data_IF_507466716297
#
_entry.id   IF_507466716297
#
_cell.length_a   1.000
_cell.length_b   1.000
_cell.length_c   1.000
_cell.angle_alpha   90.00
_cell.angle_beta   90.00
_cell.angle_gamma   90.00
#
_symmetry.space_group_name_H-M   'P 1'
#
loop_
_entity.id
_entity.type
_entity.pdbx_description
1 polymer ?
#
# COMPACT_ATOMS: atom_id res chain seq x y z
N UNK A 1 -6.40 -39.49 3.93
CA UNK A 1 -5.84 -38.69 4.86
C UNK A 1 -6.47 -37.31 5.05
N UNK A 2 -5.76 -36.32 3.99
CA UNK A 2 -5.71 -34.97 4.16
C UNK A 2 -7.60 -34.64 4.64
N UNK A 3 -8.19 -35.34 3.23
CA UNK A 3 -9.75 -34.94 3.84
C UNK A 3 -10.17 -34.72 4.91
N UNK A 4 -9.70 -36.08 5.83
CA UNK A 4 -10.26 -36.61 7.34
C UNK A 4 -9.56 -35.35 8.20
N UNK A 5 -8.57 -34.70 7.65
CA UNK A 5 -7.93 -33.75 8.59
C UNK A 5 -8.92 -32.42 8.26
N UNK A 6 -9.20 -32.15 7.04
CA UNK A 6 -10.37 -30.85 6.61
C UNK A 6 -11.42 -31.12 7.09
N UNK A 7 -12.36 -32.24 7.41
CA UNK A 7 -13.34 -32.33 8.22
C UNK A 7 -13.76 -32.46 9.51
N UNK A 8 -11.83 -32.01 10.34
CA UNK A 8 -11.87 -31.84 11.36
C UNK A 8 -11.42 -30.54 12.13
N UNK A 9 -10.82 -29.97 10.99
CA UNK A 9 -10.16 -28.74 10.72
C UNK A 9 -10.76 -28.16 12.29
N UNK A 10 -12.03 -27.66 12.67
CA UNK A 10 -12.29 -26.41 13.68
C UNK A 10 -11.90 -27.38 15.20
N UNK A 11 -11.60 -28.24 14.86
CA UNK A 11 -10.74 -29.06 15.94
C UNK A 11 -9.45 -28.70 16.93
N UNK A 12 -8.94 -28.01 15.06
CA UNK A 12 -7.29 -28.00 15.39
C UNK A 12 -6.92 -26.59 14.62
N UNK A 13 -7.98 -25.13 14.03
CA UNK A 13 -7.65 -24.21 13.92
C UNK A 13 -8.33 -23.50 14.65
N UNK A 14 -8.30 -22.05 13.98
CA UNK A 14 -8.95 -21.03 15.52
C UNK A 14 -8.67 -19.73 14.11
N UNK A 15 -9.81 -19.51 13.87
CA UNK A 15 -10.43 -18.06 12.97
C UNK A 15 -10.11 -17.23 14.10
N UNK A 16 -9.23 -16.23 13.40
CA UNK A 16 -9.40 -15.23 14.07
C UNK A 16 -9.70 -13.69 13.06
N UNK A 17 -10.67 -12.98 13.51
CA UNK A 17 -11.36 -11.86 13.26
C UNK A 17 -10.31 -10.62 12.93
N UNK A 18 -10.10 -10.49 12.31
CA UNK A 18 -8.70 -8.52 12.30
C UNK A 18 -9.63 -7.88 11.88
N UNK A 19 -9.08 -6.61 12.02
CA UNK A 19 -9.50 -5.00 11.26
C UNK A 19 -8.63 -4.81 10.72
N UNK A 20 -8.66 -4.38 8.94
CA UNK A 20 -7.27 -3.91 8.56
C UNK A 20 -8.02 -2.55 7.42
N UNK A 21 -7.15 -1.65 7.95
CA UNK A 21 -7.31 -0.42 7.23
C UNK A 21 -6.36 -0.37 6.34
N UNK A 22 -6.74 0.47 4.58
CA UNK A 22 -5.96 0.90 3.75
C UNK A 22 -5.98 2.30 3.49
N UNK A 23 -5.09 3.09 3.08
CA UNK A 23 -5.44 4.35 2.90
C UNK A 23 -4.28 4.89 1.86
N UNK A 24 -4.55 5.45 0.69
CA UNK A 24 -3.80 6.11 0.07
C UNK A 24 -3.68 7.67 0.03
N UNK A 25 -2.64 8.29 -0.39
CA UNK A 25 -2.98 9.90 -0.89
C UNK A 25 -1.68 9.98 -1.66
N UNK A 26 -1.96 10.70 -2.89
CA UNK A 26 -0.80 11.45 -3.24
C UNK A 26 -0.71 13.11 -2.61
N UNK A 27 0.50 13.33 -2.54
CA UNK A 27 1.58 14.45 -1.51
C UNK A 27 1.66 15.46 -2.23
N UNK A 28 1.75 15.12 -3.58
CA UNK A 28 2.56 16.03 -4.67
C UNK A 28 3.35 17.26 -4.06
N UNK A 29 4.71 16.39 -3.49
CA UNK A 29 5.62 16.59 -3.04
C UNK A 29 6.23 17.37 -1.76
N UNK A 30 4.77 17.02 -0.86
CA UNK A 30 4.69 17.67 0.71
C UNK A 30 5.26 17.14 1.07
N UNK A 31 5.83 17.58 2.32
CA UNK A 31 6.41 16.45 3.42
C UNK A 31 5.42 16.04 4.32
N UNK A 32 5.47 15.09 5.40
CA UNK A 32 4.71 14.88 6.22
C UNK A 32 4.78 16.14 7.10
N UNK A 33 3.62 15.88 8.23
CA UNK A 33 3.46 16.85 9.18
C UNK A 33 4.51 15.86 10.31
N UNK A 34 5.17 17.03 11.62
CA UNK A 34 6.11 16.71 12.59
C UNK A 34 5.44 15.81 13.47
N UNK A 35 6.43 15.44 14.06
CA UNK A 35 5.75 13.82 14.89
C UNK A 35 4.56 14.43 15.66
N UNK A 36 5.09 15.68 16.42
CA UNK A 36 4.32 16.59 17.25
C UNK A 36 3.00 17.12 16.76
N UNK A 37 3.09 16.93 15.41
CA UNK A 37 1.55 17.00 15.19
C UNK A 37 0.44 16.31 14.17
N UNK A 38 1.65 14.44 14.48
CA UNK A 38 0.73 13.68 14.43
C UNK A 38 -0.91 13.45 14.38
N UNK A 39 -0.82 13.98 15.63
CA UNK A 39 -2.90 13.76 15.62
C UNK A 39 -3.39 14.26 14.25
N UNK A 40 -3.01 15.15 13.73
CA UNK A 40 -3.64 15.93 12.71
C UNK A 40 -4.40 14.74 11.25
N UNK A 41 -3.23 13.44 11.23
CA UNK A 41 -2.92 12.53 10.75
C UNK A 41 -4.38 11.74 11.33
N UNK A 42 -4.76 11.83 11.96
CA UNK A 42 -5.92 10.52 13.03
C UNK A 42 -7.47 10.80 12.36
N UNK A 43 -7.73 11.84 11.43
CA UNK A 43 -9.03 12.26 10.34
C UNK A 43 -8.87 11.26 9.04
N UNK A 44 -7.61 11.10 8.53
CA UNK A 44 -7.64 10.42 7.64
C UNK A 44 -7.22 8.68 8.00
N UNK A 45 -6.54 8.48 9.11
CA UNK A 45 -6.40 7.37 9.76
C UNK A 45 -7.40 6.50 10.20
N UNK A 46 -8.15 7.41 10.98
CA UNK A 46 -9.80 6.69 11.59
C UNK A 46 -10.69 6.43 10.51
N UNK A 47 -11.17 5.48 10.33
CA UNK A 47 -12.01 5.65 9.22
C UNK A 47 -13.76 6.41 9.85
N UNK A 48 -14.47 7.05 9.17
CA UNK A 48 -15.43 7.76 9.90
C UNK A 48 -16.76 6.72 9.79
N UNK A 49 -16.73 5.60 10.36
CA UNK A 49 -17.40 4.70 10.62
C UNK A 49 -18.10 4.57 12.05
N UNK A 50 -18.97 4.33 12.26
CA UNK A 50 -20.12 5.01 13.72
C UNK A 50 -19.35 3.80 14.54
N UNK A 51 -18.81 2.46 14.03
CA UNK A 51 -17.91 1.28 15.04
C UNK A 51 -16.66 1.94 15.35
N UNK A 52 -16.57 3.25 16.19
CA UNK A 52 -15.25 3.98 16.46
C UNK A 52 -14.28 3.49 17.70
N UNK A 53 -14.83 2.11 18.06
CA UNK A 53 -13.94 1.77 19.33
C UNK A 53 -13.06 1.02 18.71
N UNK A 54 -12.72 0.29 17.64
CA UNK A 54 -11.67 -0.54 17.38
C UNK A 54 -10.69 -0.36 16.30
N UNK A 55 -9.38 -0.04 16.77
CA UNK A 55 -8.25 0.17 16.36
C UNK A 55 -7.99 -1.11 15.30
N UNK A 56 -7.41 -0.53 13.86
CA UNK A 56 -7.17 -1.95 13.07
C UNK A 56 -5.82 -2.45 13.64
N UNK A 57 -5.69 -3.93 13.18
CA UNK A 57 -4.79 -4.90 13.61
C UNK A 57 -3.56 -4.60 12.59
N UNK A 58 -3.95 -4.39 11.47
CA UNK A 58 -3.16 -3.87 10.15
C UNK A 58 -3.40 -2.50 9.51
N UNK A 59 -2.37 -1.62 9.55
CA UNK A 59 -2.15 -0.20 8.35
C UNK A 59 -1.56 -0.32 7.47
N UNK A 60 -2.44 -0.28 5.85
CA UNK A 60 -1.56 -0.33 4.99
C UNK A 60 -1.32 1.18 4.45
N UNK A 61 -0.38 2.04 3.88
CA UNK A 61 -1.01 3.18 3.61
C UNK A 61 0.01 3.69 2.16
N UNK A 62 -0.51 3.90 1.34
CA UNK A 62 -0.36 4.19 -0.05
C UNK A 62 0.22 5.73 -0.58
N UNK A 63 1.74 6.43 -0.66
CA UNK A 63 1.53 7.17 -1.32
C UNK A 63 2.34 7.31 -2.23
N UNK A 64 1.57 9.20 -3.13
CA UNK A 64 2.61 8.99 -4.30
C UNK A 64 2.63 10.40 -4.34
N UNK A 65 3.79 10.93 -5.33
CA UNK A 65 4.53 12.04 -5.02
C UNK A 65 5.25 12.64 -4.19
N UNK A 66 5.80 11.64 -3.26
CA UNK A 66 6.45 11.86 -1.80
C UNK A 66 7.58 13.07 -2.65
N UNK A 67 8.37 12.71 -3.62
CA UNK A 67 9.24 13.59 -3.85
C UNK A 67 8.52 14.73 -5.27
N UNK A 68 9.71 15.54 -5.21
CA UNK A 68 9.45 15.96 -6.58
C UNK A 68 10.29 15.76 -7.86
N UNK A 69 9.45 15.53 -8.81
CA UNK A 69 10.15 14.61 -9.68
C UNK A 69 11.00 15.41 -11.28
N UNK A 70 11.40 16.64 -10.13
CA UNK A 70 12.52 17.04 -11.35
C UNK A 70 13.68 16.18 -11.21
N UNK A 71 14.41 15.96 -12.32
CA UNK A 71 15.69 15.17 -12.80
C UNK A 71 16.26 14.78 -11.79
N UNK A 72 16.98 16.25 -11.24
CA UNK A 72 17.94 17.05 -10.15
C UNK A 72 17.41 15.56 -8.94
N UNK A 73 16.47 15.90 -8.34
CA UNK A 73 15.92 15.23 -7.03
C UNK A 73 15.72 13.73 -7.54
N UNK A 74 15.76 12.96 -8.60
CA UNK A 74 15.83 11.79 -8.71
C UNK A 74 16.84 11.22 -8.87
N UNK A 75 17.67 11.67 -9.68
CA UNK A 75 18.85 10.93 -10.15
C UNK A 75 20.47 11.82 -9.59
N UNK A 76 19.65 12.84 -8.97
CA UNK A 76 21.27 13.44 -8.07
C UNK A 76 21.09 13.68 -6.94
N UNK A 77 19.87 13.75 -5.73
CA UNK A 77 19.87 14.03 -4.74
C UNK A 77 19.52 12.85 -3.87
N UNK A 78 18.80 12.00 -4.71
CA UNK A 78 18.00 10.63 -3.92
C UNK A 78 17.45 10.53 -2.84
N UNK A 79 16.20 11.79 -2.74
CA UNK A 79 15.55 12.31 -1.97
C UNK A 79 14.48 11.38 -1.22
N UNK A 80 14.11 10.22 -2.04
CA UNK A 80 13.10 9.44 -1.90
C UNK A 80 13.11 8.60 -0.73
N UNK A 81 14.04 8.19 -0.27
CA UNK A 81 14.68 7.47 0.73
C UNK A 81 14.08 8.13 2.37
N UNK A 82 15.22 9.15 2.28
CA UNK A 82 15.10 10.43 3.54
C UNK A 82 13.70 10.67 3.79
N UNK A 83 12.76 10.85 2.37
CA UNK A 83 11.67 11.50 2.86
C UNK A 83 10.33 10.37 2.98
N UNK A 84 10.86 9.16 2.43
CA UNK A 84 10.20 8.31 2.97
C UNK A 84 10.12 7.56 4.36
N UNK A 85 11.55 7.49 4.59
CA UNK A 85 11.71 7.24 6.38
C UNK A 85 10.84 8.70 7.13
N UNK A 86 10.32 9.60 6.84
CA UNK A 86 10.33 10.93 7.44
C UNK A 86 8.81 10.66 7.49
N UNK A 87 7.52 9.94 6.44
CA UNK A 87 6.28 9.77 6.07
C UNK A 87 6.13 8.51 6.84
N UNK A 88 7.35 7.57 7.32
CA UNK A 88 6.82 6.16 8.27
C UNK A 88 6.85 7.02 9.97
N UNK A 89 7.75 8.00 9.81
CA UNK A 89 8.26 8.19 11.61
C UNK A 89 6.69 9.20 11.55
N UNK A 90 6.04 9.87 11.01
CA UNK A 90 4.92 10.32 11.21
C UNK A 90 4.08 9.77 11.05
N UNK A 91 3.68 8.87 10.60
CA UNK A 91 2.23 7.68 10.67
C UNK A 91 2.47 7.01 11.77
N UNK A 92 3.80 6.21 12.06
CA UNK A 92 4.15 5.55 13.18
C UNK A 92 3.68 6.40 14.71
N UNK A 93 4.20 7.69 14.37
CA UNK A 93 3.87 8.49 15.74
C UNK A 93 1.98 8.59 15.94
N UNK A 94 1.39 8.98 14.97
CA UNK A 94 -0.02 9.24 14.62
C UNK A 94 -0.45 8.00 15.14
N UNK A 95 -0.35 6.74 14.38
CA UNK A 95 -0.90 5.45 15.32
C UNK A 95 -0.52 4.91 16.58
N UNK A 96 0.92 5.38 17.20
CA UNK A 96 1.12 4.85 18.45
C UNK A 96 0.99 5.91 19.89
N UNK A 97 0.60 7.16 19.44
CA UNK A 97 0.87 8.37 20.47
C UNK A 97 -1.17 8.30 20.32
N UNK A 98 -2.09 7.99 19.48
CA UNK A 98 -3.19 9.18 19.22
C UNK A 98 -4.59 7.57 18.85
N UNK A 99 -4.05 6.39 18.24
CA UNK A 99 -5.45 5.25 17.68
C UNK A 99 -5.06 4.48 18.60
N UNK A 100 -4.08 3.84 19.36
CA UNK A 100 -4.74 2.46 20.04
C UNK A 100 -3.48 2.59 20.96
N UNK A 101 -4.00 2.03 22.09
CA UNK A 101 -3.46 1.48 23.67
C UNK A 101 -2.09 0.33 23.16
N UNK A 102 -2.36 -0.47 22.03
CA UNK A 102 -1.51 -1.10 21.34
C UNK A 102 -0.59 -0.34 20.46
N UNK A 103 1.14 -0.82 20.81
CA UNK A 103 1.82 -0.40 19.87
C UNK A 103 1.94 -1.14 18.71
N UNK A 104 1.89 -0.27 17.56
CA UNK A 104 2.21 -0.84 15.69
C UNK A 104 3.84 -0.74 15.84
N UNK A 105 3.87 -1.84 14.90
CA UNK A 105 5.52 -1.57 14.25
C UNK A 105 5.69 -1.97 13.04
N UNK A 106 6.55 -1.36 12.55
CA UNK A 106 6.67 -1.49 10.63
C UNK A 106 7.05 -2.76 10.41
N UNK A 107 6.27 -3.70 9.52
CA UNK A 107 6.28 -4.73 8.86
C UNK A 107 7.35 -4.73 7.96
N UNK A 108 7.10 -3.71 6.81
CA UNK A 108 7.87 -3.57 5.74
C UNK A 108 7.34 -1.66 5.53
N UNK A 109 8.77 -1.47 4.88
CA UNK A 109 8.38 -0.17 4.09
C UNK A 109 9.19 -0.01 2.61
N UNK A 110 8.56 -0.17 1.50
CA UNK A 110 9.17 -0.13 0.29
C UNK A 110 8.66 0.86 -0.54
N UNK A 111 9.81 1.73 -1.38
CA UNK A 111 9.34 2.63 -2.39
C UNK A 111 10.15 2.32 -4.04
N UNK A 112 9.18 3.44 -5.16
CA UNK A 112 9.91 3.22 -6.45
C UNK A 112 9.79 4.50 -6.46
N UNK A 113 10.64 5.58 -6.34
CA UNK A 113 10.75 6.59 -6.71
C UNK A 113 9.91 7.32 -6.13
N UNK A 114 8.79 8.29 -6.46
CA UNK A 114 7.72 9.03 -5.58
C UNK A 114 6.99 8.49 -4.96
N UNK A 115 6.87 6.57 -5.60
CA UNK A 115 5.36 6.03 -4.94
C UNK A 115 6.13 4.77 -3.56
N UNK A 116 5.55 5.15 -2.69
CA UNK A 116 5.95 4.87 -1.41
C UNK A 116 4.44 3.95 -0.83
N UNK A 117 4.93 2.40 -0.16
CA UNK A 117 4.24 1.78 0.83
C UNK A 117 4.82 1.39 1.55
N UNK A 118 3.51 1.56 3.11
CA UNK A 118 4.36 1.32 4.78
C UNK A 118 3.85 0.44 4.98
N UNK A 119 3.76 -0.99 5.81
CA UNK A 119 2.52 -1.59 5.87
C UNK A 119 3.30 -1.98 7.40
N UNK A 120 2.12 -1.62 8.26
CA UNK A 120 1.95 -1.49 9.91
C UNK A 120 1.35 -2.56 10.37
N UNK A 121 2.00 -3.30 11.61
CA UNK A 121 0.66 -4.67 12.15
C UNK A 121 0.88 -3.69 13.86
N UNK A 122 -0.02 -3.96 15.16
CA UNK A 122 -0.06 -4.16 16.15
C UNK A 122 1.27 -5.41 16.64
N UNK A 123 1.97 -4.71 17.55
CA UNK A 123 3.09 -6.00 17.91
C UNK A 123 2.44 -7.16 18.50
N UNK A 124 1.88 -6.99 19.18
CA UNK A 124 1.25 -8.51 19.20
C UNK A 124 0.74 -9.46 18.43
N UNK A 125 0.70 -9.34 17.00
CA UNK A 125 0.56 -10.04 15.63
C UNK A 125 2.22 -10.29 15.17
N UNK A 126 3.00 -9.26 15.22
CA UNK A 126 4.58 -9.28 14.83
C UNK A 126 4.86 -10.73 14.85
N UNK A 127 5.05 -11.60 16.09
CA UNK A 127 5.55 -12.81 16.10
C UNK A 127 4.95 -14.10 15.19
N UNK A 128 3.65 -13.80 14.42
CA UNK A 128 2.99 -14.48 13.71
C UNK A 128 2.89 -14.20 12.16
N UNK A 129 3.91 -13.45 12.04
CA UNK A 129 4.30 -12.66 10.58
C UNK A 129 5.26 -13.18 9.79
N UNK A 130 5.28 -14.00 8.90
CA UNK A 130 6.54 -14.53 8.10
C UNK A 130 6.69 -14.14 6.54
N UNK A 131 7.50 -14.19 5.64
CA UNK A 131 7.60 -14.20 4.54
C UNK A 131 7.01 -12.62 3.87
N UNK A 132 7.93 -12.04 4.91
CA UNK A 132 7.88 -10.59 4.18
C UNK A 132 8.59 -10.17 3.01
N UNK A 133 7.96 -9.66 1.19
CA UNK A 133 8.69 -9.46 0.74
C UNK A 133 8.48 -8.68 0.08
N UNK A 134 8.95 -7.31 0.00
CA UNK A 134 8.39 -6.05 -0.89
C UNK A 134 9.15 -6.31 -2.97
N UNK A 135 8.46 -5.72 -3.51
CA UNK A 135 8.96 -5.65 -4.75
C UNK A 135 8.31 -4.52 -5.51
N UNK A 136 8.44 -4.30 -6.76
CA UNK A 136 9.15 -2.93 -7.61
C UNK A 136 8.19 -3.46 -8.99
N UNK A 137 7.53 -2.36 -9.44
CA UNK A 137 7.47 -2.50 -10.71
C UNK A 137 7.48 -1.44 -11.45
N UNK A 138 8.20 -0.15 -12.06
CA UNK A 138 8.61 0.59 -13.24
C UNK A 138 7.74 0.73 -14.25
N UNK A 139 6.81 2.25 -14.87
CA UNK A 139 5.97 1.63 -15.88
C UNK A 139 5.33 3.34 -16.64
N UNK A 140 6.92 4.10 -16.02
CA UNK A 140 6.90 5.49 -16.31
C UNK A 140 7.27 5.37 -17.89
N UNK A 141 8.70 6.25 -18.50
CA UNK A 141 8.83 6.84 -19.44
C UNK A 141 9.25 5.43 -20.45
N UNK A 142 9.33 4.56 -21.46
CA UNK A 142 9.21 4.00 -22.20
C UNK A 142 9.01 2.39 -21.56
N UNK A 143 7.81 2.54 -20.60
CA UNK A 143 7.21 1.37 -19.98
C UNK A 143 8.59 0.93 -18.67
N UNK A 144 9.28 1.91 -18.14
CA UNK A 144 10.71 1.27 -17.31
C UNK A 144 10.84 2.41 -16.51
N UNK A 145 10.61 3.80 -16.65
CA UNK A 145 11.46 4.73 -15.85
C UNK A 145 10.39 4.99 -14.53
N UNK A 146 10.63 4.85 -13.11
CA UNK A 146 10.04 4.73 -11.93
C UNK A 146 8.99 5.75 -11.67
N UNK A 147 8.87 6.83 -12.04
CA UNK A 147 7.68 7.84 -11.84
C UNK A 147 6.29 7.73 -11.88
N UNK A 148 6.23 6.33 -12.45
CA UNK A 148 4.83 6.01 -12.74
C UNK A 148 5.01 4.32 -12.87
N UNK A 149 4.09 3.02 -12.01
CA UNK A 149 4.45 2.35 -11.33
C UNK A 149 3.62 1.70 -10.24
N UNK A 150 4.21 0.59 -9.64
CA UNK A 150 3.74 -0.05 -8.53
C UNK A 150 4.62 -0.74 -7.63
N UNK A 151 4.06 -0.29 -6.40
CA UNK A 151 5.40 -0.89 -5.31
C UNK A 151 4.32 -1.91 -4.46
N UNK A 152 4.70 -2.97 -4.40
CA UNK A 152 4.10 -4.05 -3.46
C UNK A 152 4.66 -5.29 -1.82
N UNK A 153 4.11 -4.91 -1.44
CA UNK A 153 3.92 -5.45 -0.35
C UNK A 153 3.51 -7.25 -0.03
N UNK A 154 4.18 -8.07 0.31
CA UNK A 154 3.42 -9.36 0.78
C UNK A 154 3.94 -9.76 1.93
N UNK A 155 3.11 -10.46 2.63
CA UNK A 155 3.25 -11.29 4.35
C UNK A 155 2.37 -12.03 4.66
N UNK A 156 2.53 -13.02 5.17
CA UNK A 156 2.19 -14.12 5.45
C UNK A 156 1.83 -13.72 6.93
N UNK A 157 0.34 -14.12 7.49
CA UNK A 157 -0.18 -13.57 9.30
C UNK A 157 -1.00 -14.76 9.51
N UNK A 158 -0.26 -15.82 10.48
CA UNK A 158 -1.19 -17.02 11.01
C UNK A 158 -0.77 -17.41 9.63
N UNK A 159 -1.83 -18.54 8.96
CA UNK A 159 -2.02 -19.11 7.42
C UNK A 159 -2.32 -18.59 6.66
N UNK A 160 -2.70 -17.26 6.45
CA UNK A 160 -3.18 -16.13 5.46
C UNK A 160 -2.20 -15.45 5.00
N UNK A 161 -1.97 -15.35 3.50
CA UNK A 161 -1.49 -14.67 2.91
C UNK A 161 -2.13 -13.58 2.38
N UNK A 162 -1.19 -12.52 2.79
CA UNK A 162 -1.63 -10.73 2.00
C UNK A 162 -0.58 -10.36 1.19
N UNK A 163 -1.15 -9.26 0.41
CA UNK A 163 -0.54 -8.43 -0.46
C UNK A 163 -0.97 -7.40 -0.69
N UNK A 164 -0.19 -6.29 -0.30
CA UNK A 164 -0.62 -4.65 -0.46
C UNK A 164 0.42 -4.24 -1.86
N UNK A 165 -0.78 -3.32 -2.73
CA UNK A 165 -0.45 -3.02 -3.76
C UNK A 165 -0.94 -1.32 -4.41
N UNK A 166 0.77 -0.50 -3.88
CA UNK A 166 0.59 0.85 -4.53
C UNK A 166 0.58 1.38 -5.39
N UNK A 167 -0.33 1.65 -6.25
CA UNK A 167 -0.10 2.25 -7.76
C UNK A 167 0.16 3.69 -8.04
N UNK A 168 0.63 4.20 -8.83
CA UNK A 168 0.95 5.54 -9.71
C UNK A 168 0.72 5.41 -10.86
N UNK A 169 -0.54 5.32 -11.90
CA UNK A 169 -0.72 5.22 -13.09
C UNK A 169 -0.60 5.97 -14.04
N UNK A 170 -0.84 6.73 -15.44
CA UNK A 170 -0.41 6.65 -16.66
C UNK A 170 -1.36 8.23 -15.91
N UNK A 171 -1.25 9.73 -15.85
CA UNK A 171 -2.31 10.60 -15.60
C UNK A 171 -2.62 11.08 -16.95
N UNK A 172 -3.68 12.26 -17.15
CA UNK A 172 -4.35 12.90 -18.14
C UNK A 172 -5.94 12.17 -18.68
N UNK A 173 -7.01 12.42 -18.58
CA UNK A 173 -7.80 12.45 -18.74
C UNK A 173 -8.18 11.46 -19.83
N UNK A 174 -7.69 11.36 -20.97
CA UNK A 174 -8.07 10.54 -22.14
C UNK A 174 -6.98 9.39 -21.98
N UNK A 175 -6.21 9.26 -21.46
CA UNK A 175 -5.02 8.40 -21.30
C UNK A 175 -5.93 6.82 -20.73
N UNK A 176 -6.65 6.51 -20.90
CA UNK A 176 -7.50 5.29 -20.20
C UNK A 176 -6.23 3.80 -20.58
N UNK A 177 -6.26 3.89 -22.04
CA UNK A 177 -5.23 2.68 -22.51
C UNK A 177 -3.96 2.61 -21.53
N UNK A 178 -3.31 3.63 -21.51
CA UNK A 178 -1.91 3.46 -21.12
C UNK A 178 -2.06 3.36 -19.38
N UNK A 179 -3.17 3.81 -18.78
CA UNK A 179 -3.91 3.35 -17.30
C UNK A 179 -3.85 1.56 -17.21
N UNK A 180 -4.75 0.90 -17.91
CA UNK A 180 -4.66 0.13 -18.31
C UNK A 180 -3.42 -1.21 -18.34
N UNK A 181 -2.81 -0.28 -19.77
CA UNK A 181 -1.62 -0.80 -19.59
C UNK A 181 -0.37 -0.95 -18.41
N UNK A 182 -0.51 0.02 -17.69
CA UNK A 182 0.29 0.09 -16.67
C UNK A 182 -0.12 -1.03 -15.16
N UNK A 183 -1.14 -0.88 -15.26
CA UNK A 183 -1.88 -2.14 -14.78
C UNK A 183 -1.43 -3.11 -14.99
N UNK A 184 -1.60 -3.46 -16.00
CA UNK A 184 -1.21 -4.84 -16.70
C UNK A 184 0.17 -5.11 -16.29
N UNK A 185 1.09 -4.39 -16.63
CA UNK A 185 2.81 -4.52 -16.47
C UNK A 185 2.87 -4.58 -15.02
N UNK A 186 2.49 -4.01 -13.89
CA UNK A 186 2.39 -3.63 -12.89
C UNK A 186 2.22 -5.33 -12.38
N UNK A 187 1.01 -6.21 -12.79
CA UNK A 187 0.72 -7.52 -12.25
C UNK A 187 1.45 -8.39 -13.00
N UNK A 188 2.39 -8.12 -14.09
CA UNK A 188 2.67 -8.74 -14.82
C UNK A 188 4.13 -9.01 -14.15
N UNK A 189 5.13 -8.26 -13.63
CA UNK A 189 5.83 -7.42 -13.64
C UNK A 189 6.43 -7.81 -11.81
N UNK A 190 5.55 -7.56 -10.63
CA UNK A 190 5.29 -7.53 -9.82
C UNK A 190 6.05 -9.39 -9.49
N UNK A 191 6.86 -9.33 -8.93
CA UNK A 191 7.28 -10.90 -8.67
C UNK A 191 7.96 -10.78 -6.93
N UNK A 192 7.36 -11.93 -6.03
CA UNK A 192 8.40 -11.94 -4.79
C UNK A 192 9.07 -12.80 -5.06
N UNK A 193 10.39 -13.01 -4.74
CA UNK A 193 11.13 -13.88 -4.36
C UNK A 193 11.57 -14.25 -3.03
N UNK A 194 11.85 -15.44 -2.69
CA UNK A 194 12.53 -15.58 -0.89
C UNK A 194 13.57 -14.79 -1.12
N UNK A 195 14.09 -13.66 -0.69
CA UNK A 195 15.42 -12.66 -0.22
C UNK A 195 15.90 -13.16 0.91
N UNK A 196 16.91 -14.01 0.89
CA UNK A 196 17.94 -14.35 2.07
C UNK A 196 18.79 -13.34 2.37
N UNK A 197 18.51 -11.93 1.84
CA UNK A 197 19.04 -10.91 2.23
C UNK A 197 18.10 -9.46 1.46
N UNK A 198 17.56 -8.82 1.79
CA UNK A 198 17.40 -7.45 2.14
C UNK A 198 17.59 -6.23 3.32
N UNK A 199 18.84 -5.89 2.99
CA UNK A 199 19.90 -5.74 3.88
C UNK A 199 19.29 -3.92 4.70
N UNK A 200 19.33 -4.40 6.28
CA UNK A 200 19.02 -3.08 6.97
C UNK A 200 17.70 -2.71 7.23
N UNK A 201 17.08 -3.58 8.39
CA UNK A 201 16.24 -2.78 9.16
C UNK A 201 16.70 -2.91 10.12
N UNK A 202 16.99 -1.29 10.61
CA UNK A 202 18.23 -1.13 12.27
C UNK A 202 17.70 -1.30 13.63
N UNK A 203 16.58 -1.90 13.58
CA UNK A 203 15.57 -2.38 14.72
C UNK A 203 15.95 -3.89 14.85
N UNK A 204 16.76 -4.26 14.32
CA UNK A 204 17.72 -5.39 14.69
C UNK A 204 17.22 -7.23 15.53
N UNK A 205 15.93 -7.25 13.81
CA UNK A 205 15.20 -8.34 13.89
C UNK A 205 15.66 -9.00 12.97
N UNK A 206 16.98 -10.27 13.24
CA UNK A 206 18.10 -11.09 12.58
C UNK A 206 17.15 -12.12 12.98
N UNK A 207 16.49 -12.63 13.59
CA UNK A 207 15.92 -13.74 13.57
C UNK A 207 15.15 -14.55 12.71
N UNK A 208 14.69 -13.89 11.72
CA UNK A 208 13.59 -14.58 10.69
C UNK A 208 14.66 -15.05 9.80
N UNK A 209 15.51 -14.55 9.37
CA UNK A 209 16.42 -15.39 8.68
C UNK A 209 17.30 -16.63 8.46
N UNK A 210 16.91 -16.87 9.57
CA UNK A 210 18.27 -18.12 10.14
C UNK A 210 17.67 -19.75 10.12
N UNK A 211 15.99 -19.13 10.00
CA UNK A 211 15.02 -20.20 10.25
C UNK A 211 14.09 -20.67 8.81
N UNK A 212 14.67 -19.99 7.66
CA UNK A 212 14.06 -20.21 6.24
C UNK A 212 14.73 -21.49 5.74
N UNK A 213 14.14 -22.30 5.62
CA UNK A 213 14.70 -23.38 4.23
C UNK A 213 15.56 -23.06 3.28
N UNK A 214 16.23 -24.32 2.18
CA UNK A 214 16.96 -23.92 1.07
C UNK A 214 15.99 -23.39 0.47
N UNK A 215 16.37 -22.26 -0.58
CA UNK A 215 15.44 -20.75 -1.69
C UNK A 215 15.08 -21.79 -2.33
N UNK A 216 13.58 -21.79 -2.24
CA UNK A 216 13.03 -22.74 -3.20
C UNK A 216 12.62 -21.32 -4.78
N UNK A 217 12.67 -22.23 -5.73
CA UNK A 217 12.69 -20.97 -7.18
C UNK A 217 11.46 -21.00 -7.42
N UNK A 218 10.77 -21.04 -6.12
CA UNK A 218 9.49 -20.40 -6.16
C UNK A 218 8.57 -19.16 -6.45
N UNK A 219 9.00 -18.65 -7.56
CA UNK A 219 8.30 -16.93 -7.90
C UNK A 219 6.75 -17.02 -7.43
N UNK A 220 6.21 -16.33 -6.78
CA UNK A 220 5.17 -15.91 -6.03
C UNK A 220 4.48 -14.63 -6.99
N UNK A 221 3.49 -14.36 -7.23
CA UNK A 221 3.00 -13.24 -7.96
C UNK A 221 1.78 -12.65 -7.28
N UNK A 222 1.28 -11.73 -7.60
CA UNK A 222 0.25 -10.71 -6.75
C UNK A 222 -1.19 -11.90 -6.82
N UNK A 223 -1.50 -12.68 -7.56
CA UNK A 223 -2.86 -13.27 -7.65
C UNK A 223 -2.05 -14.32 -6.45
N UNK A 224 -1.14 -14.70 -6.21
CA UNK A 224 -0.81 -16.52 -5.37
C UNK A 224 -1.41 -15.53 -4.03
N UNK A 225 -2.03 -14.74 -3.69
CA UNK A 225 -2.19 -14.50 -2.15
C UNK A 225 -3.25 -14.59 -1.91
N UNK A 226 -3.98 -14.95 -0.61
CA UNK A 226 -5.54 -15.05 -0.17
C UNK A 226 -6.22 -13.51 -0.42
N UNK A 227 -5.49 -12.90 0.37
CA UNK A 227 -6.25 -11.38 -0.12
C UNK A 227 -5.06 -10.34 -0.71
N UNK A 228 -5.73 -10.11 -1.78
CA UNK A 228 -5.38 -8.70 -2.50
C UNK A 228 -6.02 -7.19 -2.22
N UNK A 229 -5.21 -6.41 -1.53
CA UNK A 229 -5.24 -5.32 -1.37
C UNK A 229 -4.13 -3.96 -2.51
N UNK A 230 -5.46 -3.27 -3.73
CA UNK A 230 -4.63 -2.83 -4.70
C UNK A 230 -5.36 -1.35 -4.00
N UNK A 231 -4.61 -0.25 -3.91
CA UNK A 231 -4.64 1.31 -3.81
C UNK A 231 -3.82 1.77 -4.77
N UNK A 232 -4.08 3.09 -4.52
CA UNK A 232 -2.87 4.06 -5.31
C UNK A 232 -3.92 5.49 -5.94
N UNK A 233 -2.83 6.07 -6.24
CA UNK A 233 -3.38 6.96 -7.61
C UNK A 233 -3.32 6.36 -8.44
N UNK A 234 -4.89 5.87 -8.96
CA UNK A 234 -5.20 5.09 -10.16
C UNK A 234 -5.32 6.24 -11.61
N UNK A 235 -5.53 7.49 -11.16
CA UNK A 235 -5.50 8.32 -12.52
C UNK A 235 -7.06 8.29 -13.49
N UNK A 236 -8.17 7.22 -12.97
CA UNK A 236 -8.70 7.83 -13.78
C UNK A 236 -10.03 8.46 -13.20
N UNK A 237 -10.71 9.17 -14.57
CA UNK A 237 -11.22 10.50 -14.21
C UNK A 237 -12.78 10.59 -14.92
N UNK A 238 -13.38 11.56 -14.46
CA UNK A 238 -14.53 11.33 -14.93
C UNK A 238 -14.78 11.94 -16.60
N UNK A 239 -15.53 11.32 -17.37
CA UNK A 239 -15.20 11.02 -18.66
C UNK A 239 -16.10 12.22 -19.04
N UNK A 240 -15.44 13.67 -19.76
CA UNK A 240 -16.40 14.85 -20.32
C UNK A 240 -16.49 14.53 -21.64
N UNK A 241 -17.93 15.14 -21.67
CA UNK A 241 -17.91 15.27 -23.51
C UNK A 241 -19.14 16.52 -23.68
N UNK A 242 -19.85 16.86 -24.95
CA UNK A 242 -20.23 17.92 -25.06
C UNK A 242 -21.28 18.49 -24.14
N UNK A 243 -22.19 17.57 -23.64
CA UNK A 243 -23.31 17.67 -22.42
C UNK A 243 -22.81 17.71 -20.81
N UNK A 244 -21.57 17.12 -20.85
CA UNK A 244 -21.19 16.65 -19.48
C UNK A 244 -19.57 17.70 -19.49
N UNK A 245 -19.29 18.78 -18.50
CA UNK A 245 -18.29 19.73 -18.58
C UNK A 245 -17.38 19.49 -17.00
N UNK A 246 -16.70 20.59 -17.22
CA UNK A 246 -16.56 20.51 -15.27
C UNK A 246 -17.20 21.48 -14.98
N UNK A 247 -17.86 22.09 -14.86
CA UNK A 247 -18.85 22.98 -14.32
C UNK A 247 -20.05 22.25 -14.12
N UNK A 248 -20.56 21.51 -14.55
CA UNK A 248 -21.49 19.91 -14.60
C UNK A 248 -20.82 19.22 -13.14
N UNK A 249 -19.94 19.04 -13.77
CA UNK A 249 -18.93 18.15 -12.12
C UNK A 249 -19.48 18.02 -11.01
N UNK A 250 -19.03 20.16 -11.05
CA UNK A 250 -19.02 20.46 -9.86
C UNK A 250 -20.62 21.56 -9.75
N UNK A 251 -21.51 21.52 -10.47
CA UNK A 251 -22.52 21.77 -9.87
C UNK A 251 -23.65 20.23 -9.21
N UNK A 252 -23.07 19.18 -9.99
CA UNK A 252 -23.65 17.55 -9.28
C UNK A 252 -22.84 17.56 -7.85
N UNK A 253 -21.35 17.49 -7.44
CA UNK A 253 -20.86 18.20 -6.06
C UNK A 253 -21.59 18.50 -5.67
N UNK A 254 -22.12 19.69 -5.86
CA UNK A 254 -22.94 20.98 -4.79
C UNK A 254 -24.21 20.42 -4.40
N UNK A 255 -24.88 19.47 -5.13
CA UNK A 255 -26.36 19.15 -4.84
C UNK A 255 -26.31 17.59 -4.82
N UNK A 256 -24.43 17.10 -3.69
CA UNK A 256 -24.32 15.65 -3.66
C UNK A 256 -24.86 14.27 -4.39
N UNK A 257 -25.08 14.42 -5.69
CA UNK A 257 -25.71 13.75 -6.72
C UNK A 257 -24.54 12.71 -7.45
N UNK A 258 -23.72 12.47 -6.25
CA UNK A 258 -22.34 11.14 -6.91
C UNK A 258 -22.76 10.31 -7.57
N UNK A 259 -24.17 9.78 -7.66
CA UNK A 259 -24.17 8.74 -8.75
C UNK A 259 -23.87 9.27 -10.20
N UNK A 260 -24.47 10.31 -10.26
CA UNK A 260 -24.43 11.00 -11.20
C UNK A 260 -23.14 10.77 -12.10
N UNK A 261 -21.91 11.25 -11.14
CA UNK A 261 -20.27 11.37 -11.28
C UNK A 261 -20.26 9.73 -11.16
N UNK A 262 -20.48 9.22 -10.35
CA UNK A 262 -19.62 7.77 -10.58
C UNK A 262 -20.18 7.19 -11.81
N UNK A 263 -21.40 7.36 -12.29
CA UNK A 263 -21.67 6.66 -13.71
C UNK A 263 -20.86 7.19 -14.91
N UNK A 264 -20.09 8.40 -14.44
CA UNK A 264 -19.08 8.53 -15.60
C UNK A 264 -17.07 8.16 -15.29
N UNK A 265 -17.04 8.02 -14.25
CA UNK A 265 -15.98 7.37 -13.72
C UNK A 265 -15.71 6.49 -14.72
N UNK A 266 -14.20 6.24 -15.21
CA UNK A 266 -13.92 5.32 -16.35
C UNK A 266 -13.59 4.22 -15.44
#
# INVERSE_FOLDING_TARGET
MAQKLHLRASEFTEIKDMVLWTGTFNVNAKKPVSIAESAKLLSWLRATHENDQLSPDIVAVGFQEIVDLNAVNVVVNNMSGPRSAQWEESILAALNTHMSDQAYEVVLHKHLVGILLLVFVKRNHLPFITDVVGSTAGVGIMGMMGNKGGVAVRMTLYDSTIVFVCSHLAAHTHNVAGRNADFANILAKIEFRDSVFDEMNPSGFVLFSILSPEPTDHVLSIHSHDFIFWLGDLNYRLVEDANFTVEDCFAHLDKHNLEVLLARDQ
#
